data_IF_703071545896
#
_entry.id   IF_703071545896
#
_cell.length_a   1.000
_cell.length_b   1.000
_cell.length_c   1.000
_cell.angle_alpha   90.00
_cell.angle_beta   90.00
_cell.angle_gamma   90.00
#
_symmetry.space_group_name_H-M   'P 1'
#
loop_
_entity.id
_entity.type
_entity.pdbx_description
1 polymer ?
#
# COMPACT_ATOMS: atom_id res chain seq x y z
N UNK A 1 2.92 -14.16 -8.91
CA UNK A 1 3.08 -14.06 -7.67
C UNK A 1 1.90 -14.42 -6.85
N UNK A 2 0.31 -13.45 -6.66
CA UNK A 2 -0.24 -13.87 -6.28
C UNK A 2 -0.54 -15.32 -6.60
N UNK A 3 -0.80 -16.38 -7.24
CA UNK A 3 -1.02 -17.36 -7.79
C UNK A 3 0.10 -18.71 -6.75
N UNK A 4 1.05 -18.09 -6.90
CA UNK A 4 2.32 -19.03 -5.88
C UNK A 4 1.48 -18.63 -4.63
N UNK A 5 1.77 -17.23 -4.06
CA UNK A 5 1.08 -16.69 -2.82
C UNK A 5 -0.39 -17.78 -2.25
N UNK A 6 -1.19 -17.90 -3.41
CA UNK A 6 -2.42 -18.83 -2.86
C UNK A 6 -2.30 -20.37 -2.57
N UNK A 7 -0.72 -20.67 -3.42
CA UNK A 7 -0.86 -22.26 -3.98
C UNK A 7 0.46 -22.58 -2.20
N UNK A 8 0.82 -21.54 -0.92
CA UNK A 8 1.38 -21.19 -0.13
C UNK A 8 2.78 -21.51 -0.65
N UNK A 9 3.18 -20.72 -1.76
CA UNK A 9 4.90 -20.55 -2.23
C UNK A 9 5.18 -19.04 -1.98
N UNK A 10 5.94 -18.85 -1.57
CA UNK A 10 6.69 -17.15 -1.62
C UNK A 10 8.26 -17.45 -2.06
N UNK A 11 8.00 -16.97 -3.28
CA UNK A 11 9.04 -17.39 -4.35
C UNK A 11 10.75 -16.99 -3.77
N UNK A 12 10.83 -15.96 -3.55
CA UNK A 12 12.25 -15.25 -2.97
C UNK A 12 13.50 -14.80 -3.70
N UNK A 13 13.11 -15.43 -4.89
CA UNK A 13 14.11 -15.00 -5.93
C UNK A 13 13.98 -14.80 -7.59
N UNK A 14 13.01 -13.45 -8.09
CA UNK A 14 12.10 -13.06 -8.89
C UNK A 14 13.42 -11.66 -9.03
N UNK A 15 14.20 -12.13 -10.56
CA UNK A 15 15.42 -11.81 -11.15
C UNK A 15 14.96 -12.03 -12.56
N UNK A 16 15.30 -11.19 -13.42
CA UNK A 16 15.46 -11.79 -14.86
C UNK A 16 15.68 -12.74 -15.55
N UNK A 17 17.08 -13.42 -14.89
CA UNK A 17 17.42 -14.84 -15.26
C UNK A 17 15.87 -15.90 -14.81
N UNK A 18 15.19 -15.55 -14.07
CA UNK A 18 13.78 -16.27 -13.88
C UNK A 18 12.87 -16.58 -14.02
N UNK A 19 12.83 -15.45 -15.39
CA UNK A 19 11.62 -15.15 -16.19
C UNK A 19 11.70 -15.43 -17.67
N UNK A 20 11.14 -16.56 -18.05
CA UNK A 20 11.41 -17.16 -19.17
C UNK A 20 9.45 -16.58 -20.11
N UNK A 21 10.50 -16.90 -21.22
CA UNK A 21 9.08 -16.02 -22.54
C UNK A 21 9.11 -17.51 -23.03
N UNK A 22 7.54 -17.59 -23.30
CA UNK A 22 7.14 -18.89 -24.01
C UNK A 22 7.12 -18.68 -25.66
N UNK A 23 7.08 -19.76 -26.50
CA UNK A 23 6.80 -19.74 -27.64
C UNK A 23 5.80 -18.56 -28.24
N UNK A 24 4.65 -18.67 -27.10
CA UNK A 24 3.53 -18.17 -27.31
C UNK A 24 3.48 -16.43 -26.97
N UNK A 25 4.96 -15.93 -26.41
CA UNK A 25 4.59 -14.92 -26.21
C UNK A 25 4.19 -15.04 -24.67
N UNK A 26 3.65 -15.88 -23.73
CA UNK A 26 3.86 -15.60 -21.93
C UNK A 26 4.67 -15.69 -21.41
N UNK A 27 4.85 -15.15 -20.37
CA UNK A 27 5.56 -15.20 -19.16
C UNK A 27 5.62 -16.81 -18.75
N UNK A 28 6.41 -17.17 -18.00
CA UNK A 28 6.84 -18.45 -17.31
C UNK A 28 7.79 -18.10 -16.22
N UNK A 29 7.87 -18.66 -14.69
CA UNK A 29 8.78 -18.94 -13.71
C UNK A 29 9.48 -19.63 -13.82
N UNK A 30 10.82 -19.42 -13.56
CA UNK A 30 11.77 -20.78 -13.53
C UNK A 30 12.77 -21.22 -12.12
N UNK A 31 13.21 -21.54 -11.97
CA UNK A 31 14.32 -21.78 -10.35
C UNK A 31 13.50 -21.52 -9.49
N UNK A 32 13.03 -22.63 -8.71
CA UNK A 32 11.65 -22.76 -7.37
C UNK A 32 12.80 -23.35 -6.54
N UNK A 33 13.99 -23.11 -6.12
CA UNK A 33 15.24 -23.62 -5.37
C UNK A 33 15.18 -22.69 -3.60
N UNK A 34 14.78 -21.38 -4.11
CA UNK A 34 14.87 -21.32 -3.20
C UNK A 34 13.21 -20.76 -2.35
N UNK A 35 12.36 -21.27 -3.00
CA UNK A 35 11.27 -21.02 -2.62
C UNK A 35 10.78 -21.08 -1.77
N UNK A 36 10.37 -20.87 -0.39
CA UNK A 36 9.88 -21.59 0.86
C UNK A 36 8.20 -21.66 0.60
N UNK A 37 7.74 -22.92 0.80
CA UNK A 37 6.12 -23.15 1.35
C UNK A 37 5.93 -23.24 2.46
N UNK A 38 4.75 -22.46 2.94
CA UNK A 38 3.90 -22.15 3.78
C UNK A 38 2.85 -22.56 4.00
N UNK A 39 1.79 -22.47 5.26
CA UNK A 39 0.72 -22.51 5.19
C UNK A 39 0.06 -22.00 4.12
N UNK A 40 -0.99 -21.35 3.72
CA UNK A 40 -2.33 -20.54 3.21
C UNK A 40 -3.72 -20.64 3.68
N UNK A 41 -4.27 -19.76 3.75
CA UNK A 41 -6.08 -19.75 4.03
C UNK A 41 -6.44 -18.61 2.88
N UNK A 42 -6.44 -18.81 1.85
CA UNK A 42 -7.29 -17.67 1.08
C UNK A 42 -8.57 -17.59 1.40
N UNK A 43 -8.75 -15.80 1.41
CA UNK A 43 -9.86 -15.30 1.87
C UNK A 43 -10.72 -14.42 0.82
N UNK A 44 -11.57 -14.19 0.82
CA UNK A 44 -12.74 -13.44 -0.24
C UNK A 44 -13.30 -12.74 1.03
N UNK A 45 -12.72 -11.07 0.84
CA UNK A 45 -13.55 -10.15 1.44
C UNK A 45 -14.19 -9.07 0.96
N UNK A 46 -15.31 -8.69 1.28
CA UNK A 46 -16.36 -7.40 0.67
C UNK A 46 -15.40 -6.36 0.86
N UNK A 47 -15.52 -5.83 -0.76
CA UNK A 47 -14.80 -4.60 -0.94
C UNK A 47 -15.41 -3.79 -0.17
N UNK A 48 -15.04 -3.03 1.08
CA UNK A 48 -15.98 -2.01 1.92
C UNK A 48 -15.28 -0.64 1.42
N UNK A 49 -15.77 0.03 0.57
CA UNK A 49 -15.74 1.60 0.50
C UNK A 49 -14.80 2.31 1.35
N UNK A 50 -13.62 2.74 1.38
CA UNK A 50 -12.43 3.60 2.00
C UNK A 50 -12.13 2.84 3.52
N UNK A 51 -10.85 2.91 3.94
CA UNK A 51 -10.42 3.18 5.48
C UNK A 51 -11.07 4.23 6.04
N UNK A 52 -12.06 4.38 6.51
CA UNK A 52 -12.77 5.06 7.66
C UNK A 52 -11.70 5.19 8.46
N UNK A 53 -10.32 5.58 9.12
CA UNK A 53 -9.85 5.11 10.19
C UNK A 53 -10.34 6.65 11.43
N UNK A 54 -10.58 6.24 12.41
CA UNK A 54 -11.28 7.11 13.08
C UNK A 54 -10.04 8.32 13.93
N UNK A 55 -9.61 9.36 12.87
CA UNK A 55 -9.01 10.60 13.05
C UNK A 55 -8.68 10.66 14.72
N UNK A 56 -8.10 9.85 15.50
CA UNK A 56 -7.33 11.22 17.06
C UNK A 56 -7.90 12.39 17.02
N UNK A 57 -8.82 13.18 18.04
CA UNK A 57 -8.77 14.12 17.86
C UNK A 57 -7.42 14.60 18.74
N UNK A 58 -6.68 15.34 18.36
CA UNK A 58 -5.99 16.32 18.82
C UNK A 58 -6.23 17.84 18.60
N UNK A 59 -6.22 18.81 19.38
CA UNK A 59 -6.82 20.01 19.17
C UNK A 59 -5.94 20.94 18.47
N UNK A 60 -6.43 21.19 17.29
CA UNK A 60 -5.23 21.79 16.62
C UNK A 60 -5.07 23.21 16.99
N UNK A 61 -3.87 24.10 16.50
CA UNK A 61 -3.30 25.35 16.29
C UNK A 61 -2.96 25.49 14.94
N UNK A 62 -3.37 26.26 14.51
CA UNK A 62 -2.94 26.81 12.86
C UNK A 62 -1.46 27.73 13.22
N UNK A 63 -0.08 27.48 12.05
CA UNK A 63 1.01 28.12 12.32
C UNK A 63 0.22 29.68 11.64
N UNK A 64 0.07 30.81 12.42
CA UNK A 64 0.68 32.27 11.87
C UNK A 64 1.78 32.62 11.65
N UNK A 65 2.46 33.10 10.98
CA UNK A 65 3.92 34.04 10.93
C UNK A 65 3.83 35.24 12.12
N UNK A 66 5.03 35.15 12.61
CA UNK A 66 5.43 35.78 13.55
C UNK A 66 5.86 37.33 13.37
N UNK A 67 5.12 38.40 13.30
CA UNK A 67 5.63 39.50 13.01
C UNK A 67 5.48 40.59 14.72
N UNK A 68 6.09 40.80 15.81
CA UNK A 68 6.49 41.70 16.52
C UNK A 68 5.37 42.84 17.42
N UNK A 69 5.43 42.52 17.95
CA UNK A 69 4.86 43.85 19.53
C UNK A 69 5.84 45.16 19.66
N UNK A 70 4.89 46.15 19.89
CA UNK A 70 4.02 46.33 20.96
C UNK A 70 2.78 47.43 21.33
N UNK A 71 2.25 47.82 22.10
CA UNK A 71 1.18 47.60 22.79
C UNK A 71 0.03 48.79 23.01
N UNK A 72 -0.87 48.52 22.79
CA UNK A 72 -2.39 49.58 23.48
C UNK A 72 -3.01 48.57 23.96
N UNK A 73 -4.65 48.75 24.64
CA UNK A 73 -4.71 48.82 25.93
C UNK A 73 -6.55 48.42 26.67
N UNK A 74 -6.85 48.04 27.48
CA UNK A 74 -7.96 48.44 28.36
C UNK A 74 -8.75 47.12 28.02
N UNK A 75 -9.71 47.27 28.86
CA UNK A 75 -11.01 46.30 28.76
C UNK A 75 -12.15 46.95 29.79
N UNK A 76 -13.43 46.73 30.34
CA UNK A 76 -14.10 45.02 29.87
C UNK A 76 -15.72 45.89 29.31
N UNK A 77 -16.45 44.91 29.99
CA UNK A 77 -17.35 44.13 30.80
C UNK A 77 -18.53 43.64 30.39
N UNK A 78 -19.25 42.20 31.00
CA UNK A 78 -20.47 41.89 31.39
C UNK A 78 -21.64 41.56 30.50
N UNK A 79 -22.91 41.08 30.67
CA UNK A 79 -23.89 40.35 31.72
C UNK A 79 -24.69 39.28 31.06
N UNK A 80 -24.73 38.32 31.63
CA UNK A 80 -25.77 37.87 31.51
C UNK A 80 -27.04 37.36 32.62
N UNK A 81 -27.55 36.13 32.67
CA UNK A 81 -28.39 35.06 31.31
C UNK A 81 -29.61 35.24 31.95
N UNK A 82 -30.74 34.30 31.23
CA UNK A 82 -31.61 33.69 31.21
C UNK A 82 -32.67 32.82 30.46
N UNK A 83 -33.33 31.85 30.54
CA UNK A 83 -34.18 30.48 30.09
C UNK A 83 -35.64 31.19 29.94
N UNK A 84 -36.82 30.41 29.44
CA UNK A 84 -36.74 29.24 28.96
C UNK A 84 -37.89 28.44 28.45
N UNK A 85 -38.15 27.51 27.69
CA UNK A 85 -39.37 27.04 27.08
C UNK A 85 -39.15 25.83 25.93
N UNK A 86 -39.90 24.75 26.52
CA UNK A 86 -40.34 23.56 25.50
C UNK A 86 -41.50 23.16 26.05
N UNK A 87 -42.57 22.24 25.51
CA UNK A 87 -42.66 21.09 25.28
C UNK A 87 -42.99 20.12 23.88
N UNK A 88 -43.64 19.17 24.07
CA UNK A 88 -43.77 18.58 22.72
C UNK A 88 -45.58 17.72 23.30
N UNK A 89 -46.40 17.42 22.27
CA UNK A 89 -46.53 16.43 22.24
C UNK A 89 -47.79 15.78 20.95
N UNK A 90 -48.21 14.58 20.42
CA UNK A 90 -49.28 14.36 19.64
C UNK A 90 -50.56 14.58 19.69
N UNK A 91 -50.95 15.33 18.43
CA UNK A 91 -51.75 13.53 17.43
C UNK A 91 -52.15 13.93 16.39
N UNK A 92 -52.41 12.77 15.29
CA UNK A 92 -53.05 12.74 13.97
C UNK A 92 -53.73 13.68 13.19
N UNK A 93 -53.10 13.46 11.81
CA UNK A 93 -54.51 12.97 10.39
C UNK A 93 -53.91 12.77 9.27
N UNK A 94 -54.60 12.14 8.89
CA UNK A 94 -54.29 11.13 7.63
C UNK A 94 -54.47 11.37 6.12
N UNK A 95 -53.19 11.52 5.41
CA UNK A 95 -53.64 11.78 3.47
C UNK A 95 -53.19 10.68 3.10
N UNK A 96 -53.15 9.87 1.88
CA UNK A 96 -52.78 8.87 1.09
C UNK A 96 -52.40 9.34 -0.10
N UNK A 97 -50.81 8.41 -0.43
CA UNK A 97 -50.41 8.29 -1.53
C UNK A 97 -49.98 9.40 -2.71
N UNK A 98 -48.38 9.96 -3.12
CA UNK A 98 -48.00 9.08 -4.38
C UNK A 98 -46.48 8.84 -4.30
N UNK A 99 -46.17 7.36 -4.80
CA UNK A 99 -44.85 7.04 -5.05
C UNK A 99 -44.53 7.36 -6.53
N UNK A 100 -43.05 8.27 -6.19
CA UNK A 100 -42.21 8.20 -7.15
C UNK A 100 -41.71 6.88 -7.35
N UNK A 101 -41.88 6.38 -8.85
CA UNK A 101 -41.12 4.97 -9.14
C UNK A 101 -39.34 5.40 -9.78
N UNK A 102 -38.36 4.21 -8.88
CA UNK A 102 -37.27 4.05 -9.90
C UNK A 102 -36.43 5.01 -10.72
N UNK A 103 -35.45 5.44 -10.35
CA UNK A 103 -34.25 5.85 -10.86
C UNK A 103 -33.59 3.80 -10.61
N UNK A 104 -33.23 3.30 -11.61
CA UNK A 104 -32.68 1.91 -11.63
C UNK A 104 -31.03 2.42 -11.85
N UNK A 105 -30.26 2.86 -10.37
CA UNK A 105 -29.10 3.22 -10.86
C UNK A 105 -27.92 2.09 -10.66
N UNK A 106 -27.45 1.40 -11.70
CA UNK A 106 -26.36 0.23 -11.83
C UNK A 106 -25.75 0.41 -10.46
N UNK A 107 -25.82 -0.27 -9.02
CA UNK A 107 -25.29 -0.48 -8.42
C UNK A 107 -24.77 -1.61 -8.57
N UNK A 108 -23.51 -1.98 -9.48
CA UNK A 108 -22.88 -3.21 -9.00
C UNK A 108 -22.24 -3.29 -8.07
N UNK A 109 -22.69 -4.74 -7.01
CA UNK A 109 -22.19 -4.29 -5.72
C UNK A 109 -20.21 -4.90 -5.87
N UNK A 110 -19.91 -4.47 -5.74
CA UNK A 110 -17.93 -4.23 -5.94
C UNK A 110 -17.77 -5.48 -5.39
N UNK A 111 -17.12 -6.60 -6.60
CA UNK A 111 -17.21 -8.08 -6.29
C UNK A 111 -16.13 -8.18 -4.75
N UNK A 112 -15.80 -9.39 -4.54
CA UNK A 112 -15.49 -9.59 -3.64
C UNK A 112 -13.78 -9.53 -3.92
N UNK A 113 -12.92 -8.80 -2.83
CA UNK A 113 -11.61 -8.97 -2.88
C UNK A 113 -10.99 -10.23 -3.03
N UNK A 114 -9.89 -10.90 -3.26
CA UNK A 114 -9.08 -11.61 -2.89
C UNK A 114 -7.94 -11.43 -2.32
N UNK A 115 -7.55 -12.07 -1.00
CA UNK A 115 -6.11 -11.98 -0.29
C UNK A 115 -6.38 -13.47 -0.26
N UNK A 116 -4.81 -13.10 -0.97
CA UNK A 116 -4.08 -14.61 -1.06
C UNK A 116 -2.70 -14.70 -0.35
N UNK A 117 -2.02 -13.86 0.17
CA UNK A 117 -0.85 -13.74 0.89
C UNK A 117 -0.83 -14.79 2.15
N UNK A 118 -0.06 -15.39 1.92
CA UNK A 118 0.21 -16.20 3.56
C UNK A 118 0.77 -14.89 4.50
N UNK A 119 0.18 -14.46 5.27
CA UNK A 119 0.12 -13.49 6.49
C UNK A 119 1.42 -14.07 7.27
N UNK A 120 0.48 -15.64 7.86
CA UNK A 120 1.76 -16.25 8.78
C UNK A 120 2.78 -16.96 8.40
N UNK A 121 3.59 -16.83 7.22
CA UNK A 121 5.20 -17.24 6.80
C UNK A 121 5.92 -16.32 7.32
N UNK A 122 6.40 -17.44 8.09
CA UNK A 122 7.89 -16.73 8.80
C UNK A 122 8.99 -17.42 8.14
N UNK A 123 10.28 -16.76 7.80
CA UNK A 123 11.15 -17.40 7.44
C UNK A 123 12.72 -16.80 8.31
N UNK A 124 13.97 -17.30 8.57
CA UNK A 124 15.07 -16.47 8.66
C UNK A 124 16.48 -16.73 7.89
N UNK A 125 15.48 -17.63 6.64
CA UNK A 125 17.11 -17.94 5.82
C UNK A 125 17.36 -16.64 4.86
N UNK A 126 18.71 -15.88 4.98
CA UNK A 126 19.32 -15.37 4.26
C UNK A 126 19.58 -15.61 2.89
N UNK A 127 18.89 -15.95 1.86
CA UNK A 127 18.95 -16.05 0.53
C UNK A 127 17.95 -15.15 -0.92
N UNK A 128 18.65 -15.58 -1.74
CA UNK A 128 17.93 -14.70 -3.17
C UNK A 128 19.06 -13.65 -3.52
N UNK A 129 19.03 -13.02 -4.97
CA UNK A 129 19.85 -12.59 -5.01
C UNK A 129 20.59 -10.94 -4.78
N UNK A 130 21.48 -10.45 -4.11
CA UNK A 130 22.12 -9.71 -3.62
C UNK A 130 21.35 -8.39 -3.62
N UNK A 131 21.33 -7.72 -4.64
CA UNK A 131 20.74 -6.45 -5.65
C UNK A 131 18.74 -6.50 -5.29
N UNK A 132 18.16 -8.03 -5.07
CA UNK A 132 17.28 -8.26 -5.19
C UNK A 132 16.07 -8.28 -3.94
N UNK A 133 17.63 -8.79 -2.37
CA UNK A 133 17.32 -9.05 -1.63
C UNK A 133 16.48 -7.77 -0.62
N UNK A 134 14.84 -7.75 -0.08
CA UNK A 134 14.44 -7.11 0.72
C UNK A 134 14.90 -6.45 2.18
N UNK A 135 15.49 -5.16 2.86
CA UNK A 135 15.96 -4.98 3.91
C UNK A 135 15.76 -5.51 5.37
N UNK A 136 14.54 -6.45 5.36
CA UNK A 136 14.20 -7.66 6.36
C UNK A 136 14.53 -8.56 6.20
N UNK A 137 15.18 -9.17 5.09
CA UNK A 137 16.18 -9.93 5.08
C UNK A 137 17.19 -9.61 5.63
N UNK A 138 18.01 -9.04 4.70
CA UNK A 138 19.41 -8.07 5.22
C UNK A 138 19.66 -7.57 6.90
N UNK A 139 19.27 -7.08 7.53
CA UNK A 139 18.64 -6.89 8.91
C UNK A 139 18.91 -8.49 9.43
N UNK A 140 17.90 -9.64 9.48
CA UNK A 140 17.64 -10.56 9.53
C UNK A 140 16.28 -10.17 10.66
N UNK A 141 15.37 -9.68 10.35
CA UNK A 141 13.91 -9.47 10.99
C UNK A 141 13.28 -10.82 10.70
N UNK A 142 13.19 -11.18 9.99
CA UNK A 142 12.51 -12.41 9.24
C UNK A 142 11.34 -11.70 8.33
N UNK A 143 11.23 -13.36 7.42
CA UNK A 143 10.25 -12.58 6.29
C UNK A 143 9.47 -13.62 6.18
N UNK A 144 8.23 -13.07 5.66
CA UNK A 144 7.17 -13.62 4.35
C UNK A 144 6.98 -12.90 3.57
N UNK A 145 5.74 -13.25 2.63
CA UNK A 145 5.63 -12.87 1.35
C UNK A 145 5.45 -11.46 0.78
N UNK A 146 6.04 -10.52 1.45
CA UNK A 146 5.65 -8.94 1.33
C UNK A 146 7.41 -8.75 0.36
N UNK A 147 8.53 -9.39 1.26
CA UNK A 147 9.76 -9.72 0.05
C UNK A 147 9.38 -10.27 -0.91
N UNK A 148 8.50 -10.77 -1.96
CA UNK A 148 8.35 -10.98 -3.55
C UNK A 148 7.74 -9.90 -4.03
N UNK A 149 6.77 -8.83 -3.54
CA UNK A 149 6.68 -7.68 -3.86
C UNK A 149 7.96 -6.45 -3.33
N UNK A 150 8.64 -6.83 -2.89
CA UNK A 150 9.93 -5.86 -2.85
C UNK A 150 10.68 -6.53 -3.87
N UNK A 151 10.67 -7.23 -4.43
CA UNK A 151 11.99 -8.15 -5.48
C UNK A 151 11.47 -7.72 -7.22
N UNK A 152 9.63 -7.67 -6.47
CA UNK A 152 9.04 -7.45 -7.92
C UNK A 152 9.15 -5.59 -8.02
N UNK A 153 9.51 -4.82 -7.40
CA UNK A 153 9.70 -3.39 -6.93
C UNK A 153 11.16 -3.29 -7.58
N UNK A 154 11.90 -4.12 -7.34
CA UNK A 154 13.89 -3.98 -8.23
C UNK A 154 13.28 -4.08 -9.14
N UNK A 155 12.85 -5.35 -9.82
CA UNK A 155 12.37 -6.29 -11.06
C UNK A 155 12.12 -4.82 -12.03
N UNK A 156 10.78 -4.47 -11.76
CA UNK A 156 10.48 -3.28 -12.14
C UNK A 156 11.23 -2.31 -12.30
N UNK A 157 12.10 -1.73 -11.55
CA UNK A 157 13.05 -0.91 -11.69
C UNK A 157 14.31 -0.90 -12.98
N UNK A 158 14.62 -2.53 -12.60
CA UNK A 158 15.65 -2.73 -13.38
C UNK A 158 15.02 -3.10 -14.88
N UNK A 159 13.90 -3.37 -15.11
CA UNK A 159 13.67 -3.66 -16.75
C UNK A 159 13.49 -1.91 -16.94
N UNK A 160 12.67 -1.00 -16.27
CA UNK A 160 12.71 0.28 -16.98
C UNK A 160 14.28 1.11 -16.53
N UNK A 161 15.55 0.72 -16.21
CA UNK A 161 16.03 1.66 -16.26
C UNK A 161 17.72 1.03 -16.56
N UNK A 162 17.11 -0.58 -17.14
CA UNK A 162 18.36 -1.34 -17.22
C UNK A 162 19.75 -1.62 -16.01
N UNK A 163 19.16 -1.57 -14.97
CA UNK A 163 20.10 -1.43 -13.36
C UNK A 163 19.31 -1.56 -12.60
N UNK A 164 19.76 -2.32 -11.18
CA UNK A 164 19.23 -2.34 -9.92
C UNK A 164 18.86 -1.17 -9.37
N UNK A 165 18.38 -0.22 -8.58
CA UNK A 165 18.27 0.72 -7.76
C UNK A 165 19.73 0.72 -6.96
N UNK A 166 19.51 0.36 -6.19
CA UNK A 166 20.76 0.37 -4.93
C UNK A 166 22.57 -1.05 -5.10
N UNK A 167 22.63 -0.94 -6.62
CA UNK A 167 23.89 -1.28 -7.23
C UNK A 167 24.80 -0.77 -6.00
N UNK A 168 25.96 -1.43 -5.48
CA UNK A 168 27.29 -0.73 -4.85
C UNK A 168 28.46 -0.88 -5.36
N UNK A 169 29.27 -1.23 -5.50
CA UNK A 169 30.86 -1.39 -5.98
C UNK A 169 31.31 -3.06 -5.32
N UNK A 170 30.26 -3.33 -4.81
CA UNK A 170 30.53 -4.78 -4.51
C UNK A 170 28.95 -5.33 -3.70
N UNK A 171 29.15 -6.39 -3.11
CA UNK A 171 27.83 -6.99 -2.78
C UNK A 171 27.45 -6.18 -0.94
N UNK A 172 28.54 -6.00 -0.32
CA UNK A 172 28.66 -5.56 0.85
C UNK A 172 28.02 -3.89 0.98
N UNK A 173 28.50 -3.07 0.03
CA UNK A 173 27.26 -1.73 -0.72
C UNK A 173 26.71 -2.03 -0.92
N UNK A 174 25.90 -2.69 -1.57
CA UNK A 174 24.25 -3.14 -2.07
C UNK A 174 23.75 -2.97 -0.75
N UNK A 175 24.40 -4.12 -0.19
CA UNK A 175 23.41 -4.35 1.02
C UNK A 175 23.22 -3.02 2.15
N UNK A 176 23.94 -2.60 2.06
CA UNK A 176 24.12 -0.99 2.52
C UNK A 176 23.28 -0.36 1.82
N UNK A 177 23.76 -0.31 0.88
CA UNK A 177 22.66 0.62 0.28
C UNK A 177 21.11 0.48 0.16
N UNK A 178 21.14 -0.83 -0.33
CA UNK A 178 19.31 -1.02 0.42
C UNK A 178 18.60 -0.70 1.95
N UNK A 179 19.39 -1.08 2.71
CA UNK A 179 19.22 -0.63 3.83
C UNK A 179 18.84 1.37 4.67
N UNK A 180 20.49 1.63 3.95
CA UNK A 180 20.58 2.85 4.34
C UNK A 180 20.22 4.04 3.33
N UNK A 181 20.33 3.71 1.82
CA UNK A 181 19.88 5.04 0.74
C UNK A 181 18.46 5.11 0.39
N UNK A 182 18.12 6.45 0.28
CA UNK A 182 16.33 6.41 -0.19
C UNK A 182 16.72 6.06 -1.74
N UNK A 183 15.46 5.34 -2.43
CA UNK A 183 15.05 5.29 -3.37
C UNK A 183 15.72 6.94 -4.51
N UNK A 184 16.22 6.81 -5.50
CA UNK A 184 16.44 7.29 -6.65
C UNK A 184 16.19 7.02 -7.88
N UNK A 185 15.35 7.44 -8.90
CA UNK A 185 15.94 7.65 -9.83
C UNK A 185 16.15 8.87 -10.97
N UNK A 186 17.10 7.99 -11.86
CA UNK A 186 17.91 8.81 -13.01
C UNK A 186 16.36 9.70 -13.79
N UNK A 187 17.34 10.58 -14.38
CA UNK A 187 16.45 11.86 -15.24
C UNK A 187 16.09 10.97 -16.75
N UNK A 188 17.12 10.34 -17.32
CA UNK A 188 16.96 9.77 -18.25
C UNK A 188 17.03 7.84 -17.97
N UNK A 189 16.31 6.88 -18.78
CA UNK A 189 15.29 7.28 -19.79
C UNK A 189 14.03 7.49 -18.91
N UNK A 190 12.90 8.48 -20.08
CA UNK A 190 11.92 9.68 -19.08
C UNK A 190 10.94 8.26 -18.76
N UNK A 191 10.53 8.12 -17.75
CA UNK A 191 8.89 6.67 -17.73
C UNK A 191 8.20 7.66 -16.62
N UNK A 192 6.88 7.04 -16.90
CA UNK A 192 5.49 7.56 -16.72
C UNK A 192 5.63 7.55 -14.98
N UNK A 193 4.52 8.63 -14.43
CA UNK A 193 4.77 9.25 -13.19
C UNK A 193 3.99 7.67 -12.53
N UNK A 194 3.09 7.17 -13.20
CA UNK A 194 2.62 6.11 -12.63
C UNK A 194 3.66 4.48 -12.21
N UNK A 195 4.15 4.57 -12.85
CA UNK A 195 5.88 3.50 -12.88
C UNK A 195 6.67 4.15 -11.55
N UNK A 196 7.32 4.97 -11.57
CA UNK A 196 7.71 5.45 -10.59
C UNK A 196 6.94 5.58 -9.26
N UNK A 197 5.50 5.78 -9.40
CA UNK A 197 4.87 5.28 -8.00
C UNK A 197 4.35 4.47 -7.89
N UNK A 198 4.19 3.15 -8.41
CA UNK A 198 3.98 1.95 -7.98
C UNK A 198 5.39 1.60 -7.45
N UNK A 199 6.42 2.05 -8.24
CA UNK A 199 7.89 1.41 -7.53
C UNK A 199 8.43 1.71 -6.36
N UNK A 200 7.97 3.14 -6.51
CA UNK A 200 7.84 3.68 -4.85
C UNK A 200 7.08 2.79 -3.79
N UNK A 201 5.97 2.38 -3.96
CA UNK A 201 5.13 1.52 -2.95
C UNK A 201 5.64 0.66 -2.46
N UNK A 202 6.26 -0.14 -3.80
CA UNK A 202 6.82 -1.32 -3.95
C UNK A 202 8.10 -1.67 -3.36
N UNK A 203 9.05 -0.21 -3.66
CA UNK A 203 10.03 0.05 -2.83
C UNK A 203 10.33 0.70 -0.91
N UNK A 204 8.96 0.70 -0.59
CA UNK A 204 9.18 1.00 1.14
C UNK A 204 9.87 0.03 1.59
N UNK A 205 10.73 0.32 2.44
CA UNK A 205 11.77 -0.25 3.36
C UNK A 205 10.77 -1.18 4.46
N UNK A 206 10.16 -0.40 5.23
CA UNK A 206 9.10 -1.21 6.04
C UNK A 206 8.27 -1.92 5.65
N UNK A 207 8.10 -3.26 6.16
CA UNK A 207 7.04 -3.81 4.92
C UNK A 207 5.24 -3.83 5.11
N UNK A 208 5.30 -3.26 6.63
CA UNK A 208 4.43 -2.80 7.12
C UNK A 208 3.75 -1.50 6.35
N UNK A 209 4.31 -0.87 5.92
CA UNK A 209 4.01 0.12 5.03
C UNK A 209 4.23 0.01 3.68
N UNK A 210 4.52 -0.71 3.07
CA UNK A 210 4.84 -1.63 1.50
C UNK A 210 3.29 -1.57 0.67
N UNK A 211 3.27 -1.13 -0.09
CA UNK A 211 2.35 -1.16 -0.48
C UNK A 211 1.89 -3.26 -1.60
N UNK A 212 1.02 -3.61 -1.49
CA UNK A 212 0.61 -5.54 -1.41
C UNK A 212 0.44 -5.50 0.25
N UNK A 213 0.87 -4.64 1.00
CA UNK A 213 0.55 -5.23 2.40
C UNK A 213 -0.62 -5.53 2.87
N UNK A 214 -1.82 -4.83 3.16
CA UNK A 214 -3.01 -4.98 3.13
C UNK A 214 -3.84 -6.06 2.79
N UNK A 215 -3.70 -6.05 1.19
CA UNK A 215 -4.61 -6.93 0.23
C UNK A 215 -4.19 -7.42 -0.85
N UNK A 216 -2.39 -7.62 -1.06
CA UNK A 216 -1.41 -8.50 -1.39
C UNK A 216 -1.82 -7.84 -3.03
N UNK A 217 -1.49 -8.74 -4.32
CA UNK A 217 -1.47 -7.86 -5.41
C UNK A 217 -2.69 -7.33 -5.66
N UNK A 218 -3.81 -7.40 -4.77
CA UNK A 218 -5.07 -6.55 -5.62
C UNK A 218 -4.70 -5.09 -5.25
N UNK A 219 -3.76 -4.68 -4.09
CA UNK A 219 -3.80 -3.51 -4.37
C UNK A 219 -3.02 -2.85 -5.43
N UNK A 220 -2.38 -3.58 -6.23
CA UNK A 220 -0.91 -3.71 -7.24
C UNK A 220 -1.80 -3.64 -8.80
N UNK A 221 -2.90 -4.56 -8.74
CA UNK A 221 -3.91 -4.57 -10.01
C UNK A 221 -4.90 -3.14 -9.37
N UNK A 222 -4.97 -2.47 -8.78
CA UNK A 222 -5.55 -1.44 -8.34
C UNK A 222 -4.75 -0.08 -8.52
N UNK A 223 -3.83 -0.28 -8.81
CA UNK A 223 -2.70 0.97 -9.23
C UNK A 223 -3.01 1.46 -10.65
N UNK A 224 -3.01 2.96 -10.77
CA UNK A 224 -2.97 3.67 -12.66
C UNK A 224 -1.56 3.31 -13.00
N UNK A 225 -1.13 1.98 -13.30
CA UNK A 225 0.21 1.16 -13.85
C UNK A 225 -0.61 0.41 -15.00
N UNK A 226 -1.42 -0.03 -14.64
CA UNK A 226 -2.40 -0.96 -15.07
C UNK A 226 -3.63 -0.65 -15.93
N UNK A 227 -3.55 0.84 -16.03
CA UNK A 227 -4.79 1.46 -16.65
C UNK A 227 -4.71 1.47 -17.86
#
# INVERSE_FOLDING_TARGET
MEYLHMLGIVYRDLKPENVLVRDDGHIMLSDFDLSLRCAVSPTLVKSSSMDSEPLRKNTGYCAQPACIEPPSCIQPSCVAPTSCFSPRLFSSKSKKERKPKTELGNQVSPLPELIAEPTDARSMSFVGTHEYLAPEIIKGEGHGSAVDWWTYGIFLYELLFGKTPFKGSGNRATLFNVVGQPLRFPEAPVVSFAARDLIRGLLVKEPQHRLAYKRGATEIKQHPFFE
#
